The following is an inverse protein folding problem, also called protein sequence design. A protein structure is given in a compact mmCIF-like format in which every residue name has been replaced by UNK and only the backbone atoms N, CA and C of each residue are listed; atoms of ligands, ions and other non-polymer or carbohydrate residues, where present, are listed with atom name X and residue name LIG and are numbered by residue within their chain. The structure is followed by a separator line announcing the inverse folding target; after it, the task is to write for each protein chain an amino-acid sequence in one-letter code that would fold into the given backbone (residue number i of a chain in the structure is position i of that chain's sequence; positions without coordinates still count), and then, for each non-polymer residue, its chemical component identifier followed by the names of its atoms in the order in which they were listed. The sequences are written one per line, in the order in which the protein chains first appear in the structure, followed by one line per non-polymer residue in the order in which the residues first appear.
data_IF_577259482801
#
_entry.id   IF_577259482801
#
_cell.length_a   1.000
_cell.length_b   1.000
_cell.length_c   1.000
_cell.angle_alpha   90.00
_cell.angle_beta   90.00
_cell.angle_gamma   90.00
#
_symmetry.space_group_name_H-M   'P 1'
#
loop_
_entity.id
_entity.type
_entity.pdbx_description
1 polymer ?
#
# COMPACT_ATOMS: atom_id res chain seq x y z
N UNK A 1 7.07 -28.61 27.55
CA UNK A 1 5.66 -27.76 26.41
C UNK A 1 6.05 -27.17 25.55
N UNK A 2 7.22 -26.20 25.64
CA UNK A 2 7.13 -25.03 24.43
C UNK A 2 8.13 -25.76 23.55
N UNK A 3 8.81 -26.97 23.64
CA UNK A 3 8.98 -27.88 22.37
C UNK A 3 8.50 -28.47 21.49
N UNK A 4 7.51 -29.15 22.50
CA UNK A 4 6.20 -30.17 22.18
C UNK A 4 5.18 -29.14 21.38
N UNK A 5 4.94 -27.99 22.28
CA UNK A 5 3.98 -26.66 20.87
C UNK A 5 4.92 -26.74 20.01
N UNK A 6 6.25 -26.68 19.41
CA UNK A 6 7.03 -26.12 18.33
C UNK A 6 7.08 -27.36 17.55
N UNK A 7 7.00 -28.64 17.89
CA UNK A 7 6.85 -29.72 16.94
C UNK A 7 5.44 -29.69 16.66
N UNK A 8 4.79 -29.60 17.49
CA UNK A 8 3.38 -29.68 17.32
C UNK A 8 2.89 -28.88 16.21
N UNK A 9 3.70 -27.27 15.89
CA UNK A 9 2.67 -26.64 14.82
C UNK A 9 3.97 -26.52 13.02
N UNK A 10 4.71 -27.44 13.61
CA UNK A 10 5.64 -27.85 12.39
C UNK A 10 4.52 -28.88 11.55
N UNK A 11 4.19 -29.90 12.71
CA UNK A 11 3.28 -31.07 12.24
C UNK A 11 1.74 -30.22 11.24
N UNK A 12 1.47 -29.50 11.72
CA UNK A 12 0.10 -28.94 11.48
C UNK A 12 0.56 -28.07 10.31
N UNK A 13 1.96 -27.10 10.17
CA UNK A 13 2.20 -26.58 8.88
C UNK A 13 2.52 -27.46 7.71
N UNK A 14 2.88 -28.57 8.48
CA UNK A 14 3.44 -29.92 6.79
C UNK A 14 1.84 -30.44 6.78
N UNK A 15 0.76 -30.14 6.97
CA UNK A 15 -0.64 -31.31 6.87
C UNK A 15 -1.74 -29.87 6.00
N UNK A 16 -1.08 -28.49 6.35
CA UNK A 16 -1.91 -27.49 6.13
C UNK A 16 -0.89 -26.32 5.27
N UNK A 17 -0.67 -26.44 4.25
CA UNK A 17 0.11 -25.80 3.28
C UNK A 17 -0.20 -24.11 3.62
N UNK A 18 -1.53 -23.68 3.55
CA UNK A 18 -1.85 -22.50 3.92
C UNK A 18 -1.04 -21.98 5.19
N UNK A 19 -0.70 -22.51 6.23
CA UNK A 19 -0.46 -22.62 7.31
C UNK A 19 1.00 -22.24 7.11
N UNK A 20 1.49 -22.30 5.81
CA UNK A 20 2.92 -22.09 5.38
C UNK A 20 3.70 -20.39 6.25
N UNK A 21 4.59 -20.18 6.86
CA UNK A 21 4.82 -19.23 7.74
C UNK A 21 4.31 -18.81 8.85
N UNK A 22 3.47 -19.31 9.21
CA UNK A 22 2.83 -19.25 10.95
C UNK A 22 4.06 -19.56 12.27
N UNK A 23 3.67 -18.48 12.76
CA UNK A 23 5.19 -18.91 13.83
C UNK A 23 4.28 -17.93 15.17
N UNK A 24 4.87 -18.16 16.08
CA UNK A 24 4.44 -17.39 17.32
C UNK A 24 5.48 -17.33 18.83
N UNK A 25 5.63 -15.79 19.43
CA UNK A 25 6.50 -15.82 20.15
C UNK A 25 5.77 -16.73 21.85
N UNK A 26 7.11 -16.62 22.24
CA UNK A 26 6.41 -17.62 23.88
C UNK A 26 7.35 -16.87 24.80
N UNK A 27 6.72 -16.14 25.78
CA UNK A 27 7.07 -15.76 26.85
C UNK A 27 5.98 -16.63 28.28
N UNK A 28 6.94 -17.52 28.84
CA UNK A 28 5.99 -18.24 29.98
C UNK A 28 6.47 -18.23 31.52
N UNK A 29 5.87 -18.26 32.51
CA UNK A 29 6.66 -18.14 33.62
C UNK A 29 5.89 -19.29 34.43
N UNK A 30 6.45 -20.16 35.59
CA UNK A 30 6.39 -21.23 35.77
C UNK A 30 6.44 -20.99 37.02
N UNK A 31 5.65 -21.58 37.99
CA UNK A 31 6.13 -21.27 39.56
C UNK A 31 6.59 -22.53 39.80
N UNK A 32 6.97 -22.94 40.58
CA UNK A 32 7.27 -24.16 41.25
C UNK A 32 7.87 -24.19 42.41
N UNK A 33 7.00 -24.15 43.49
CA UNK A 33 7.97 -23.81 45.14
C UNK A 33 7.70 -22.56 44.90
N UNK A 34 8.89 -22.39 45.51
CA UNK A 34 9.35 -20.84 46.22
C UNK A 34 10.32 -20.39 45.05
N UNK A 35 10.34 -20.97 43.40
CA UNK A 35 10.93 -20.98 42.48
C UNK A 35 10.21 -20.54 41.25
N UNK A 36 10.84 -19.61 40.58
CA UNK A 36 9.76 -19.22 39.16
C UNK A 36 10.92 -19.33 37.94
N UNK A 37 10.34 -19.92 36.81
CA UNK A 37 11.28 -20.43 36.25
C UNK A 37 10.46 -19.96 34.64
N UNK A 38 11.24 -18.95 33.90
CA UNK A 38 11.00 -18.26 32.55
C UNK A 38 11.23 -19.00 31.60
N UNK A 39 10.29 -19.28 30.78
CA UNK A 39 10.82 -19.49 29.23
C UNK A 39 10.50 -18.77 27.82
N UNK A 40 11.55 -18.22 27.19
CA UNK A 40 11.28 -17.17 26.43
C UNK A 40 11.50 -17.22 25.04
N UNK A 41 10.77 -16.96 23.87
CA UNK A 41 11.08 -16.89 22.72
C UNK A 41 10.10 -15.99 22.09
N UNK A 42 11.07 -15.09 21.07
CA UNK A 42 10.65 -13.95 20.51
C UNK A 42 11.16 -12.97 21.09
N UNK A 43 9.73 -11.58 20.83
CA UNK A 43 10.37 -10.08 21.35
C UNK A 43 9.06 -10.16 21.98
N UNK A 44 8.15 -11.09 22.78
CA UNK A 44 7.56 -10.91 23.67
C UNK A 44 8.07 -10.59 25.22
N UNK A 45 7.96 -9.32 25.70
CA UNK A 45 8.62 -9.42 27.21
C UNK A 45 8.21 -9.80 28.19
N UNK A 46 9.19 -10.18 29.37
CA UNK A 46 8.95 -10.22 30.38
C UNK A 46 9.62 -9.42 31.16
N UNK A 47 9.19 -8.24 32.60
CA UNK A 47 9.76 -8.14 33.54
C UNK A 47 9.44 -7.95 34.94
N UNK A 48 10.19 -7.69 35.93
CA UNK A 48 9.83 -7.87 37.59
C UNK A 48 10.16 -6.25 38.27
N UNK A 49 9.31 -6.18 38.56
CA UNK A 49 9.37 -4.92 39.40
C UNK A 49 9.22 -5.04 40.88
N UNK A 50 10.67 -4.91 41.10
CA UNK A 50 11.06 -4.79 42.52
C UNK A 50 12.00 -4.04 43.23
N UNK A 51 11.73 -3.66 44.41
CA UNK A 51 11.99 -2.44 45.03
C UNK A 51 12.38 -1.35 44.64
N UNK A 52 11.21 -0.72 43.97
CA UNK A 52 11.02 0.54 43.67
C UNK A 52 11.32 0.37 42.02
N UNK A 53 12.08 -0.52 41.13
CA UNK A 53 12.87 -0.69 39.94
C UNK A 53 12.16 -1.57 39.31
N UNK A 54 12.19 -1.54 37.88
CA UNK A 54 11.08 -2.07 36.77
C UNK A 54 12.72 -2.55 36.19
N UNK A 55 13.09 -4.14 36.09
CA UNK A 55 13.98 -4.91 35.32
C UNK A 55 13.23 -5.43 34.11
N UNK A 56 13.96 -5.23 32.96
CA UNK A 56 13.42 -6.23 32.27
C UNK A 56 14.17 -7.59 32.25
N UNK A 57 13.64 -8.51 31.92
CA UNK A 57 14.21 -10.30 32.32
C UNK A 57 14.18 -11.16 31.12
N UNK A 58 13.79 -10.61 30.20
CA UNK A 58 13.70 -11.04 28.60
C UNK A 58 15.13 -10.61 27.71
N UNK A 59 15.30 -11.11 26.91
CA UNK A 59 16.20 -10.94 26.15
C UNK A 59 15.15 -10.78 24.18
N UNK A 60 15.39 -9.71 23.40
CA UNK A 60 14.81 -9.64 22.26
C UNK A 60 14.94 -10.69 21.42
N UNK A 61 14.62 -11.75 20.89
CA UNK A 61 15.13 -12.44 19.99
C UNK A 61 14.45 -11.43 18.31
N UNK A 62 15.17 -10.34 18.88
CA UNK A 62 14.88 -9.74 17.12
C UNK A 62 16.27 -9.54 16.73
N UNK A 63 16.17 -8.56 15.34
CA UNK A 63 17.14 -8.62 14.17
C UNK A 63 18.13 -7.22 14.82
N UNK A 64 16.91 -6.01 15.19
CA UNK A 64 17.56 -4.73 16.01
C UNK A 64 18.43 -5.14 17.37
N UNK A 65 18.04 -6.19 18.09
CA UNK A 65 18.83 -6.76 18.96
C UNK A 65 19.57 -6.97 18.66
N UNK A 66 19.77 -7.96 17.81
CA UNK A 66 21.52 -8.98 17.74
C UNK A 66 22.02 -7.79 16.44
N UNK A 67 21.83 -6.43 16.70
CA UNK A 67 22.68 -5.38 16.15
C UNK A 67 22.92 -4.70 17.20
N UNK A 68 22.67 -4.75 18.22
CA UNK A 68 23.00 -3.71 19.30
C UNK A 68 23.95 -5.12 20.30
N UNK A 69 23.13 -6.47 20.48
CA UNK A 69 24.57 -7.21 21.14
C UNK A 69 25.69 -7.23 20.26
N UNK A 70 25.51 -7.00 18.91
CA UNK A 70 27.05 -6.84 17.80
C UNK A 70 27.98 -5.46 18.14
N UNK A 71 27.11 -4.60 18.80
CA UNK A 71 27.79 -3.59 18.83
C UNK A 71 27.85 -2.29 17.53
N UNK A 72 26.40 -2.56 16.35
CA UNK A 72 26.98 -2.47 15.20
C UNK A 72 25.27 -0.86 14.82
N UNK A 73 24.48 -1.29 15.81
CA UNK A 73 23.81 0.42 16.36
C UNK A 73 23.65 0.13 17.38
N UNK A 74 23.14 1.62 17.93
CA UNK A 74 22.62 1.88 19.62
C UNK A 74 21.32 1.30 19.84
N UNK A 75 20.74 1.57 21.07
CA UNK A 75 19.88 1.57 21.38
C UNK A 75 18.73 2.07 20.51
N UNK A 76 19.13 4.04 20.75
CA UNK A 76 17.99 4.87 20.39
C UNK A 76 18.25 4.90 18.92
N UNK A 77 18.89 3.96 18.21
CA UNK A 77 19.03 4.15 16.50
C UNK A 77 18.03 2.54 16.29
N UNK A 78 18.03 1.65 17.46
CA UNK A 78 17.39 0.75 17.13
C UNK A 78 15.62 0.68 16.79
N UNK A 79 14.65 1.81 17.79
CA UNK A 79 13.83 2.18 17.92
C UNK A 79 13.26 2.98 16.20
N UNK A 80 14.14 3.18 15.68
CA UNK A 80 13.95 4.13 14.75
C UNK A 80 14.26 3.03 12.95
N UNK A 81 14.94 1.60 13.68
CA UNK A 81 15.04 1.04 12.22
C UNK A 81 14.20 0.45 11.86
N UNK A 82 14.37 0.66 10.17
CA UNK A 82 13.33 -0.23 9.20
C UNK A 82 13.45 -1.76 9.55
N UNK A 83 14.22 -2.18 10.23
CA UNK A 83 13.82 -3.96 10.32
C UNK A 83 13.34 -3.99 11.82
N UNK A 84 12.90 -2.87 12.79
CA UNK A 84 12.78 -3.53 14.05
C UNK A 84 11.42 -4.70 14.68
N UNK A 85 10.91 -4.72 13.70
CA UNK A 85 9.96 -5.88 13.56
C UNK A 85 10.12 -7.09 13.76
N UNK A 86 11.74 -7.27 12.53
CA UNK A 86 12.32 -8.71 12.07
C UNK A 86 12.37 -9.10 13.41
N UNK A 87 11.69 -10.15 13.52
CA UNK A 87 12.02 -11.34 14.38
C UNK A 87 12.74 -12.88 13.83
N UNK A 88 13.94 -12.96 14.75
CA UNK A 88 14.78 -13.97 14.20
C UNK A 88 14.21 -15.86 14.64
N UNK A 89 13.68 -15.60 16.04
CA UNK A 89 13.15 -16.70 16.86
C UNK A 89 11.85 -16.77 17.02
N UNK A 90 11.07 -17.62 16.60
CA UNK A 90 9.87 -17.96 16.66
C UNK A 90 9.42 -19.21 17.01
N UNK A 91 8.27 -19.70 17.99
CA UNK A 91 7.83 -21.08 18.11
C UNK A 91 7.00 -21.57 16.80
N UNK A 92 7.43 -22.91 15.95
CA UNK A 92 7.06 -23.71 15.29
C UNK A 92 8.43 -23.40 14.19
N UNK A 93 9.39 -22.53 14.42
CA UNK A 93 10.55 -22.60 13.56
C UNK A 93 12.04 -22.87 14.16
N UNK A 94 11.43 -23.19 15.49
CA UNK A 94 12.57 -23.71 16.41
C UNK A 94 13.48 -24.77 16.31
N UNK A 95 15.06 -24.56 16.14
CA UNK A 95 16.15 -25.70 16.84
C UNK A 95 16.43 -25.81 17.93
N UNK A 96 16.11 -27.06 18.47
CA UNK A 96 16.01 -27.58 20.06
C UNK A 96 16.64 -26.63 21.20
N UNK A 97 18.17 -25.77 20.50
CA UNK A 97 18.44 -25.32 22.03
C UNK A 97 18.34 -23.44 21.55
N UNK A 98 17.38 -22.92 20.99
CA UNK A 98 16.95 -21.48 21.18
C UNK A 98 15.90 -21.43 21.95
N UNK A 99 15.74 -21.75 22.56
CA UNK A 99 14.26 -21.74 24.13
C UNK A 99 15.76 -20.78 25.22
N UNK A 100 15.21 -19.57 25.79
CA UNK A 100 16.06 -19.26 26.58
C UNK A 100 15.18 -19.47 27.81
N UNK A 101 15.83 -19.81 28.73
CA UNK A 101 15.87 -20.45 30.18
C UNK A 101 16.15 -20.07 31.21
N UNK A 102 15.10 -19.09 32.10
CA UNK A 102 16.14 -18.30 33.38
C UNK A 102 15.25 -18.88 34.36
N UNK A 103 15.74 -19.04 36.06
CA UNK A 103 15.27 -18.94 37.14
C UNK A 103 15.42 -18.22 38.42
N UNK A 104 14.54 -17.50 38.69
CA UNK A 104 14.12 -16.85 39.76
C UNK A 104 13.66 -17.44 41.52
N UNK A 105 14.04 -16.45 41.58
CA UNK A 105 13.18 -16.65 43.08
C UNK A 105 12.11 -15.97 43.54
N UNK A 106 10.72 -16.76 43.26
CA UNK A 106 9.65 -16.26 44.08
C UNK A 106 9.82 -15.16 45.32
N UNK A 107 9.86 -14.09 45.41
CA UNK A 107 9.90 -13.39 46.31
C UNK A 107 8.65 -12.29 47.05
N UNK A 108 7.99 -12.46 47.74
CA UNK A 108 6.86 -11.96 48.17
C UNK A 108 6.79 -10.05 48.10
N UNK A 109 5.80 -9.75 47.31
CA UNK A 109 5.84 -8.18 46.74
C UNK A 109 6.06 -7.72 45.72
N UNK A 110 7.15 -8.89 45.29
CA UNK A 110 7.76 -8.40 43.78
C UNK A 110 5.96 -8.88 42.91
N UNK A 111 6.79 -7.87 41.77
CA UNK A 111 5.20 -7.91 40.72
C UNK A 111 5.87 -8.46 38.93
N UNK A 112 5.42 -9.51 38.42
CA UNK A 112 5.96 -9.69 36.71
C UNK A 112 5.19 -9.17 36.23
N UNK A 113 5.28 -8.78 35.25
CA UNK A 113 4.50 -8.34 34.19
C UNK A 113 5.39 -8.84 32.82
N UNK A 114 4.25 -10.15 32.06
CA UNK A 114 4.23 -10.10 30.34
C UNK A 114 3.60 -9.59 29.60
N UNK A 115 4.19 -9.16 28.58
CA UNK A 115 3.74 -8.52 27.60
C UNK A 115 3.86 -8.45 26.00
N UNK A 116 3.36 -8.62 25.36
CA UNK A 116 3.53 -8.52 23.76
C UNK A 116 3.86 -7.12 23.72
N UNK A 117 4.63 -7.24 22.57
CA UNK A 117 5.68 -6.20 21.50
C UNK A 117 4.62 -4.46 21.75
N UNK A 118 3.42 -4.79 21.35
CA UNK A 118 2.40 -4.02 21.26
C UNK A 118 2.49 -2.77 22.62
N UNK A 119 2.79 -3.88 23.85
CA UNK A 119 2.76 -2.76 24.77
C UNK A 119 4.00 -1.34 24.94
N UNK A 120 5.25 -1.76 24.86
CA UNK A 120 6.82 -0.98 24.62
C UNK A 120 7.05 -0.11 23.72
N UNK A 121 6.45 -1.15 22.60
CA UNK A 121 6.63 0.06 21.34
C UNK A 121 5.69 1.32 21.80
N UNK A 122 4.39 1.62 22.70
CA UNK A 122 3.94 2.79 22.65
C UNK A 122 3.80 3.82 24.02
N UNK A 123 4.31 2.25 25.31
CA UNK A 123 4.50 2.95 26.65
C UNK A 123 5.54 2.73 27.05
N UNK A 124 6.34 3.75 27.37
CA UNK A 124 7.95 3.82 27.70
C UNK A 124 7.83 2.78 29.09
N UNK A 125 9.16 2.56 29.21
CA UNK A 125 9.67 1.31 30.82
C UNK A 125 9.45 2.54 31.69
N UNK A 126 9.69 3.67 32.03
CA UNK A 126 9.23 4.44 32.78
C UNK A 126 7.45 4.31 32.91
N UNK A 127 7.02 4.68 32.20
CA UNK A 127 5.44 4.55 32.66
C UNK A 127 4.95 3.27 32.63
N UNK A 128 5.21 2.02 31.87
CA UNK A 128 4.97 0.89 32.64
C UNK A 128 5.28 0.56 34.00
N UNK A 129 6.76 0.89 35.02
CA UNK A 129 7.03 1.18 36.21
C UNK A 129 6.00 1.85 36.70
N UNK A 130 5.93 2.95 36.39
CA UNK A 130 5.13 4.01 37.23
C UNK A 130 3.78 3.24 37.89
N UNK A 131 3.06 2.37 36.53
CA UNK A 131 1.64 1.74 36.68
C UNK A 131 2.11 0.58 37.61
N UNK A 132 2.85 -0.24 37.34
CA UNK A 132 3.25 -1.35 38.02
C UNK A 132 3.75 -1.11 39.54
N UNK A 133 4.10 0.27 40.14
CA UNK A 133 4.59 0.63 41.55
C UNK A 133 2.99 0.70 42.20
N UNK A 134 1.41 1.22 41.37
CA UNK A 134 0.71 1.39 41.99
C UNK A 134 0.64 -0.07 43.29
N UNK A 135 -0.95 0.52 43.81
CA UNK A 135 -1.47 -0.33 44.81
C UNK A 135 -2.31 -1.05 44.67
N UNK A 136 -3.00 -1.04 42.97
CA UNK A 136 -3.85 -1.51 42.59
C UNK A 136 -3.64 -2.83 42.33
N UNK A 137 -4.75 -3.70 42.31
CA UNK A 137 -4.98 -4.87 41.93
C UNK A 137 -4.01 -5.53 40.62
N UNK A 138 -3.48 -7.08 40.74
CA UNK A 138 -3.07 -7.08 39.09
C UNK A 138 -3.93 -7.05 38.25
N UNK A 139 -5.24 -7.45 38.13
CA UNK A 139 -6.19 -7.19 37.17
C UNK A 139 -6.56 -5.18 36.94
N UNK A 140 -6.88 -4.61 37.37
CA UNK A 140 -6.73 -3.36 37.63
C UNK A 140 -5.67 -2.50 36.65
N UNK A 141 -3.82 -3.17 37.55
CA UNK A 141 -3.09 -2.93 36.95
C UNK A 141 -2.85 -3.24 35.42
N UNK A 142 -3.35 -4.49 35.30
CA UNK A 142 -2.99 -4.86 33.64
C UNK A 142 -4.18 -4.29 32.77
N UNK A 143 -5.57 -3.66 33.28
CA UNK A 143 -6.47 -3.32 32.48
C UNK A 143 -6.28 -1.53 32.39
N UNK A 144 -5.32 -0.84 33.09
CA UNK A 144 -5.04 0.42 32.96
C UNK A 144 -3.53 0.38 31.95
N UNK A 145 -2.22 -0.50 31.84
CA UNK A 145 -1.58 -0.73 31.12
C UNK A 145 -2.23 -1.21 29.46
N UNK A 146 -3.27 -1.61 29.27
CA UNK A 146 -3.81 -1.85 27.87
C UNK A 146 -4.41 -0.29 27.74
N UNK A 147 -5.19 0.43 28.43
CA UNK A 147 -5.60 1.42 28.13
C UNK A 147 -4.85 2.39 27.75
N UNK A 148 -3.33 2.78 28.31
CA UNK A 148 -2.13 3.74 28.24
C UNK A 148 -2.08 3.12 26.76
N UNK A 149 -1.50 1.87 26.14
CA UNK A 149 -0.92 1.54 24.76
C UNK A 149 -2.47 1.57 23.65
N UNK A 150 -3.45 1.87 24.11
CA UNK A 150 -4.51 1.73 23.14
C UNK A 150 -4.63 3.59 23.12
N UNK A 151 -4.40 4.20 24.21
CA UNK A 151 -5.03 5.80 23.98
C UNK A 151 -3.02 6.36 23.43
N UNK A 152 -2.40 5.59 23.66
CA UNK A 152 -1.17 5.91 22.58
C UNK A 152 -1.28 5.54 21.30
N UNK A 153 -2.29 5.06 20.67
CA UNK A 153 -2.29 4.44 19.40
C UNK A 153 -2.63 3.36 19.27
N UNK A 154 -2.36 2.12 20.00
CA UNK A 154 -2.38 0.68 19.67
C UNK A 154 -2.08 0.52 18.22
N UNK A 155 -0.99 0.59 17.90
CA UNK A 155 -0.63 -0.22 16.48
C UNK A 155 -0.50 -1.48 16.11
N UNK A 156 -0.56 -2.31 17.33
CA UNK A 156 -0.08 -3.66 17.10
C UNK A 156 -1.43 -4.56 18.07
N UNK A 157 -1.68 -5.73 18.11
CA UNK A 157 -2.30 -6.57 19.49
C UNK A 157 -1.50 -6.50 20.75
N UNK A 158 -2.13 -5.90 21.70
CA UNK A 158 -1.54 -5.85 23.11
C UNK A 158 -2.23 -6.78 23.78
N UNK A 159 -1.43 -7.61 24.60
CA UNK A 159 -1.72 -8.67 25.45
C UNK A 159 -0.62 -8.12 26.69
N UNK A 160 -1.27 -8.56 27.86
CA UNK A 160 -0.65 -8.52 29.23
C UNK A 160 -1.38 -9.01 30.56
N UNK A 161 -0.06 -9.72 30.91
CA UNK A 161 -0.29 -10.26 32.01
C UNK A 161 0.44 -9.75 33.33
N UNK A 162 -0.08 -9.87 34.28
CA UNK A 162 0.21 -9.28 35.59
C UNK A 162 0.27 -9.81 36.72
N UNK A 163 1.36 -10.59 37.37
CA UNK A 163 1.06 -11.57 38.74
C UNK A 163 1.88 -10.81 39.96
N UNK A 164 1.43 -10.90 41.07
CA UNK A 164 1.74 -10.67 42.30
C UNK A 164 1.89 -12.23 43.13
N UNK A 165 3.63 -11.72 43.18
CA UNK A 165 4.30 -13.07 44.31
C UNK A 165 3.89 -12.22 45.56
N UNK A 166 3.13 -13.39 46.25
CA UNK A 166 2.24 -13.05 47.54
C UNK A 166 2.69 -14.19 48.15
N UNK A 167 2.82 -14.41 49.40
CA UNK A 167 2.40 -15.00 50.90
C UNK A 167 0.87 -15.80 50.87
N UNK A 168 1.00 -16.98 50.39
CA UNK A 168 0.05 -18.03 49.68
C UNK A 168 -0.52 -18.82 51.22
N UNK A 169 -1.38 -18.75 51.89
CA UNK A 169 -2.11 -19.92 53.19
C UNK A 169 -3.08 -21.06 52.30
N UNK A 170 -3.21 -20.39 51.10
CA UNK A 170 -4.37 -21.41 49.76
C UNK A 170 -3.15 -21.93 49.38
N UNK A 171 -4.03 -22.96 48.21
CA UNK A 171 -3.43 -23.78 47.39
C UNK A 171 -3.81 -22.81 45.99
N UNK A 172 -3.59 -22.47 45.20
CA UNK A 172 -4.94 -21.69 43.86
C UNK A 172 -5.15 -23.03 42.97
N UNK A 173 -6.51 -22.86 42.64
CA UNK A 173 -6.94 -23.87 41.89
C UNK A 173 -6.01 -24.65 40.92
N UNK A 174 -6.36 -26.12 40.80
CA UNK A 174 -5.23 -26.63 39.80
C UNK A 174 -5.72 -26.74 38.12
N UNK A 175 -7.32 -26.06 38.32
CA UNK A 175 -7.47 -25.90 36.83
C UNK A 175 -6.84 -24.84 36.21
N UNK A 176 -6.50 -24.76 35.15
CA UNK A 176 -5.76 -23.76 34.18
C UNK A 176 -6.62 -22.72 33.81
N UNK A 177 -7.04 -21.57 33.70
CA UNK A 177 -7.62 -20.58 33.72
C UNK A 177 -7.42 -20.13 32.32
N UNK A 178 -7.94 -20.69 31.23
CA UNK A 178 -7.49 -19.95 29.77
C UNK A 178 -8.10 -18.79 29.20
N UNK A 179 -7.42 -17.78 28.67
CA UNK A 179 -7.90 -16.45 28.62
C UNK A 179 -7.45 -15.86 27.23
N UNK A 180 -8.22 -14.76 27.07
CA UNK A 180 -7.82 -14.23 25.61
C UNK A 180 -7.72 -14.77 24.40
N UNK A 181 -7.38 -14.79 22.86
CA UNK A 181 -7.56 -15.54 22.35
C UNK A 181 -7.41 -16.78 22.12
N UNK A 182 -7.15 -17.41 23.21
CA UNK A 182 -7.64 -18.73 23.48
C UNK A 182 -8.44 -19.74 24.16
N UNK A 183 -9.10 -18.45 24.69
CA UNK A 183 -10.39 -18.63 25.70
C UNK A 183 -11.51 -19.50 24.76
N UNK A 184 -12.15 -20.37 25.42
CA UNK A 184 -13.48 -20.86 24.94
C UNK A 184 -14.51 -19.59 25.08
N UNK A 185 -15.52 -19.69 24.08
CA UNK A 185 -16.04 -18.62 24.56
C UNK A 185 -17.62 -19.15 25.50
N UNK A 186 -17.16 -18.10 26.15
CA UNK A 186 -17.94 -18.60 27.88
C UNK A 186 -17.24 -18.04 29.25
N UNK A 187 -15.55 -18.26 28.86
CA UNK A 187 -14.71 -18.07 30.15
C UNK A 187 -13.86 -16.90 29.70
N UNK A 188 -14.28 -15.91 29.03
CA UNK A 188 -13.73 -14.42 28.72
C UNK A 188 -13.54 -13.68 30.35
N UNK A 189 -12.62 -13.26 31.14
CA UNK A 189 -13.25 -12.49 31.84
C UNK A 189 -13.49 -10.95 31.25
N UNK A 190 -14.29 -10.23 31.86
CA UNK A 190 -14.24 -8.69 31.32
C UNK A 190 -12.91 -7.59 31.40
N UNK A 191 -12.37 -7.92 29.88
CA UNK A 191 -11.44 -7.15 29.68
C UNK A 191 -12.65 -5.99 28.62
N UNK A 192 -12.26 -4.86 29.57
CA UNK A 192 -13.11 -3.78 29.78
C UNK A 192 -14.09 -3.83 28.82
N UNK A 193 -15.47 -3.95 29.36
CA UNK A 193 -16.41 -3.81 28.39
C UNK A 193 -17.04 -2.76 26.99
N UNK A 194 -15.69 -1.44 26.89
CA UNK A 194 -16.18 -0.67 26.36
C UNK A 194 -14.90 -0.61 25.31
N UNK A 195 -13.89 -1.54 25.08
CA UNK A 195 -12.90 -1.44 24.49
C UNK A 195 -13.20 -1.89 23.29
N UNK A 196 -12.27 -1.63 21.55
CA UNK A 196 -12.47 -2.00 20.43
C UNK A 196 -12.90 -3.14 20.09
N UNK A 197 -12.06 -4.07 20.84
CA UNK A 197 -12.14 -5.53 21.11
C UNK A 197 -13.41 -6.58 21.48
N UNK A 198 -14.15 -5.82 22.25
CA UNK A 198 -15.05 -5.99 23.39
C UNK A 198 -16.55 -5.40 22.43
N UNK A 199 -16.54 -4.29 21.63
CA UNK A 199 -17.62 -3.85 20.70
C UNK A 199 -17.46 -4.80 19.28
N UNK A 200 -16.07 -5.41 18.71
CA UNK A 200 -16.24 -6.04 17.60
C UNK A 200 -16.78 -7.72 18.38
N UNK A 201 -16.69 -8.22 19.26
CA UNK A 201 -17.10 -8.98 19.90
C UNK A 201 -18.74 -9.03 19.87
N UNK A 202 -18.78 -8.16 20.40
CA UNK A 202 -20.66 -7.90 20.67
C UNK A 202 -20.83 -7.91 19.29
N UNK A 203 -20.49 -7.52 18.36
CA UNK A 203 -21.60 -7.74 16.87
C UNK A 203 -21.50 -9.32 16.44
N UNK A 204 -20.36 -10.28 16.64
CA UNK A 204 -19.90 -11.12 16.14
C UNK A 204 -20.61 -12.83 17.16
N UNK A 205 -21.03 -11.81 18.51
CA UNK A 205 -22.08 -13.15 19.20
C UNK A 205 -23.38 -13.46 19.04
N UNK A 206 -23.76 -14.90 18.68
CA UNK A 206 -25.50 -14.72 18.33
C UNK A 206 -25.98 -14.56 19.79
N UNK A 207 -26.99 -13.77 19.44
CA UNK A 207 -27.84 -13.24 20.61
C UNK A 207 -28.61 -14.83 20.94
N UNK A 208 -28.01 -14.77 22.29
CA UNK A 208 -29.29 -16.03 22.90
C UNK A 208 -30.47 -16.18 22.97
N UNK A 209 -31.35 -16.23 22.67
CA UNK A 209 -33.10 -16.05 23.03
C UNK A 209 -33.28 -15.76 24.18
N UNK A 210 -34.14 -15.04 24.48
CA UNK A 210 -34.16 -14.38 26.06
C UNK A 210 -35.46 -15.12 26.34
N UNK A 211 -35.49 -15.72 27.86
CA UNK A 211 -36.71 -15.98 28.13
C UNK A 211 -38.02 -15.23 28.44
N UNK A 212 -38.88 -16.10 28.38
CA UNK A 212 -40.19 -15.70 28.21
C UNK A 212 -40.92 -14.58 29.09
N UNK A 213 -40.90 -13.30 28.70
CA UNK A 213 -41.56 -12.31 29.48
C UNK A 213 -43.04 -11.86 28.84
N UNK A 214 -43.91 -11.18 29.26
CA UNK A 214 -45.12 -11.05 29.13
C UNK A 214 -45.18 -10.00 27.82
N UNK A 215 -45.55 -10.82 26.93
CA UNK A 215 -45.74 -9.76 25.36
C UNK A 215 -45.97 -8.76 25.22
N UNK A 216 -45.24 -7.70 24.80
CA UNK A 216 -46.02 -6.78 24.29
C UNK A 216 -46.20 -6.52 22.56
N UNK A 217 -47.40 -5.75 22.02
CA UNK A 217 -47.53 -6.17 20.95
C UNK A 217 -46.44 -5.56 20.03
N UNK A 218 -46.20 -6.29 18.88
CA UNK A 218 -45.06 -6.29 17.72
C UNK A 218 -45.62 -4.90 16.91
N UNK A 219 -44.87 -4.27 16.84
CA UNK A 219 -44.97 -2.89 15.06
C UNK A 219 -44.81 -3.95 14.12
N UNK A 220 -45.40 -3.59 13.53
CA UNK A 220 -45.10 -4.56 11.79
C UNK A 220 -43.66 -4.33 10.98
N UNK A 221 -42.88 -5.13 11.28
CA UNK A 221 -41.40 -5.16 10.80
C UNK A 221 -41.48 -4.96 9.39
N UNK A 222 -41.44 -3.80 8.95
CA UNK A 222 -41.36 -3.78 7.02
C UNK A 222 -40.29 -4.97 6.72
N UNK A 223 -41.32 -5.74 5.45
CA UNK A 223 -40.18 -7.00 4.80
C UNK A 223 -39.57 -6.94 4.38
N UNK A 224 -38.32 -8.07 4.68
CA UNK A 224 -37.22 -7.78 4.01
C UNK A 224 -36.98 -8.05 2.09
N UNK A 225 -38.20 -8.46 1.70
CA UNK A 225 -38.15 -8.61 0.29
C UNK A 225 -37.76 -7.35 -0.36
N UNK A 226 -38.14 -6.24 0.31
CA UNK A 226 -38.48 -4.85 -0.34
C UNK A 226 -36.94 -4.20 -0.53
N UNK A 227 -35.82 -4.69 0.42
CA UNK A 227 -34.41 -4.42 0.53
C UNK A 227 -34.30 -5.31 -0.72
N UNK A 228 -34.55 -6.39 -0.61
CA UNK A 228 -33.93 -7.36 -1.92
C UNK A 228 -34.45 -6.82 -3.60
N UNK A 229 -35.93 -6.65 -3.38
CA UNK A 229 -36.24 -5.92 -5.09
C UNK A 229 -35.46 -4.72 -5.06
N UNK A 230 -35.13 -4.05 -4.06
CA UNK A 230 -34.38 -2.75 -4.66
C UNK A 230 -33.50 -2.71 -4.81
N UNK A 231 -32.54 -3.82 -4.68
CA UNK A 231 -31.38 -4.53 -5.23
C UNK A 231 -30.68 -5.11 -6.19
N UNK A 232 -31.90 -5.84 -6.72
CA UNK A 232 -32.29 -6.13 -7.98
C UNK A 232 -32.82 -4.68 -8.78
N UNK A 233 -33.83 -4.32 -8.90
CA UNK A 233 -33.80 -3.04 -9.20
C UNK A 233 -32.83 -1.96 -9.81
N UNK A 234 -32.01 -1.77 -8.71
CA UNK A 234 -31.07 -1.15 -8.70
C UNK A 234 -29.26 -1.55 -9.88
N UNK A 235 -29.50 -2.76 -9.64
CA UNK A 235 -28.88 -3.49 -10.67
C UNK A 235 -29.45 -3.35 -12.03
N UNK A 236 -31.01 -3.35 -11.91
CA UNK A 236 -31.06 -3.79 -13.08
C UNK A 236 -31.30 -2.48 -13.94
N UNK A 237 -31.66 -0.99 -13.34
CA UNK A 237 -31.37 0.19 -13.30
C UNK A 237 -30.13 0.94 -13.98
N UNK A 238 -28.82 0.22 -13.36
CA UNK A 238 -27.54 0.19 -13.31
C UNK A 238 -26.97 -0.15 -15.01
N UNK A 239 -27.23 -1.06 -14.96
CA UNK A 239 -27.34 -1.79 -16.37
C UNK A 239 -28.44 -1.45 -17.68
N UNK A 240 -29.32 -0.94 -17.61
CA UNK A 240 -30.17 0.64 -18.22
C UNK A 240 -29.34 1.48 -18.63
N UNK A 241 -28.80 2.17 -17.55
CA UNK A 241 -28.18 3.27 -17.83
C UNK A 241 -26.89 2.45 -18.36
N UNK A 242 -26.00 1.84 -18.54
CA UNK A 242 -25.14 1.53 -18.87
C UNK A 242 -25.49 1.27 -20.67
N UNK A 243 -26.66 0.45 -20.89
CA UNK A 243 -26.78 0.11 -22.11
C UNK A 243 -27.92 1.18 -23.05
N UNK A 244 -27.92 2.38 -22.32
CA UNK A 244 -28.64 3.73 -22.91
C UNK A 244 -26.93 4.46 -23.15
N UNK A 245 -26.57 5.01 -21.82
CA UNK A 245 -25.15 4.96 -22.38
C UNK A 245 -24.16 4.50 -23.41
N UNK A 246 -23.95 3.62 -23.75
CA UNK A 246 -23.44 2.74 -24.47
C UNK A 246 -24.37 3.09 -26.32
N UNK A 247 -24.83 2.32 -26.19
CA UNK A 247 -25.85 3.13 -27.65
C UNK A 247 -25.71 4.89 -27.98
N UNK A 248 -26.02 5.37 -26.20
CA UNK A 248 -25.74 7.32 -27.21
C UNK A 248 -24.24 7.05 -27.39
N UNK A 249 -23.30 6.81 -27.16
CA UNK A 249 -22.19 6.29 -27.31
C UNK A 249 -21.47 5.97 -29.30
N UNK A 250 -21.87 5.00 -29.10
CA UNK A 250 -22.41 4.23 -30.42
C UNK A 250 -22.92 4.92 -31.82
N UNK A 251 -24.21 5.89 -31.27
CA UNK A 251 -24.96 6.57 -32.41
C UNK A 251 -24.12 8.09 -32.34
N UNK A 252 -22.64 8.50 -31.89
CA UNK A 252 -22.27 9.54 -31.66
C UNK A 252 -20.79 9.38 -33.09
N UNK A 253 -21.34 8.56 -33.45
CA UNK A 253 -19.24 7.78 -34.14
C UNK A 253 -20.29 8.01 -35.59
N UNK A 254 -19.54 8.71 -36.57
CA UNK A 254 -19.40 8.68 -37.64
C UNK A 254 -18.49 8.48 -38.63
N UNK A 255 -17.84 8.07 -39.91
CA UNK A 255 -17.29 7.54 -41.08
C UNK A 255 -17.27 7.69 -42.38
N UNK A 256 -16.61 7.69 -43.13
CA UNK A 256 -16.95 8.02 -44.32
C UNK A 256 -16.03 7.42 -45.01
N UNK A 257 -16.56 6.64 -46.17
CA UNK A 257 -16.21 5.30 -46.63
C UNK A 257 -16.54 4.93 -48.15
N UNK A 258 -16.74 3.91 -49.11
CA UNK A 258 -16.83 3.95 -50.21
C UNK A 258 -18.50 3.54 -50.30
N UNK A 259 -19.18 3.90 -51.17
CA UNK A 259 -20.66 2.91 -51.12
C UNK A 259 -20.48 3.30 -53.10
N UNK A 260 -20.53 1.83 -53.44
CA UNK A 260 -20.22 1.27 -55.11
C UNK A 260 -19.00 2.46 -55.64
N UNK A 261 -19.44 3.50 -56.11
CA UNK A 261 -18.62 4.25 -57.06
C UNK A 261 -18.73 5.87 -56.17
N UNK A 262 -19.45 6.25 -55.69
CA UNK A 262 -19.04 7.49 -54.89
C UNK A 262 -19.26 7.47 -53.57
N UNK A 263 -18.10 8.43 -52.63
CA UNK A 263 -18.24 8.84 -51.27
C UNK A 263 -19.64 9.03 -50.71
N UNK A 264 -19.55 7.93 -49.69
CA UNK A 264 -20.85 7.97 -48.41
C UNK A 264 -20.33 8.55 -46.84
N UNK A 265 -21.38 9.41 -46.25
CA UNK A 265 -21.13 9.23 -44.63
C UNK A 265 -22.12 7.96 -44.28
N UNK A 266 -21.62 7.27 -43.56
CA UNK A 266 -22.33 6.74 -42.39
C UNK A 266 -22.15 7.28 -41.00
N UNK A 267 -23.16 6.84 -40.45
CA UNK A 267 -23.17 6.68 -39.06
C UNK A 267 -23.31 5.47 -38.37
N UNK A 268 -21.90 5.22 -37.77
CA UNK A 268 -21.54 3.79 -36.70
C UNK A 268 -19.89 3.27 -36.36
N UNK A 269 -19.53 2.22 -36.36
CA UNK A 269 -18.41 1.88 -37.08
C UNK A 269 -17.88 1.23 -38.04
N UNK A 270 -17.14 0.98 -38.40
CA UNK A 270 -16.89 -0.16 -39.58
C UNK A 270 -16.79 -1.38 -39.35
N UNK A 271 -17.08 -2.09 -38.33
CA UNK A 271 -17.11 -3.67 -37.88
C UNK A 271 -17.37 -4.08 -37.71
N UNK A 272 -17.67 -5.33 -38.75
CA UNK A 272 -19.25 -5.92 -39.06
C UNK A 272 -18.86 -7.18 -37.99
N UNK A 273 -19.90 -7.22 -36.80
CA UNK A 273 -20.34 -7.44 -35.71
C UNK A 273 -20.75 -8.81 -36.04
N UNK A 274 -20.20 -10.20 -37.11
CA UNK A 274 -21.49 -10.92 -37.55
C UNK A 274 -22.28 -10.87 -38.61
N UNK A 275 -23.56 -11.52 -38.24
CA UNK A 275 -25.08 -11.26 -39.26
C UNK A 275 -25.70 -9.93 -39.04
N UNK A 276 -25.09 -8.81 -37.92
CA UNK A 276 -26.26 -7.47 -37.87
C UNK A 276 -24.80 -6.40 -38.49
N UNK A 277 -26.03 -5.88 -39.36
CA UNK A 277 -25.36 -4.61 -40.14
C UNK A 277 -25.49 -3.23 -38.90
N UNK A 278 -24.76 -2.91 -38.11
CA UNK A 278 -24.81 -1.47 -37.35
C UNK A 278 -24.07 0.08 -37.79
N UNK A 279 -24.71 -0.11 -39.27
CA UNK A 279 -24.99 1.12 -39.52
C UNK A 279 -26.21 1.69 -40.46
N UNK A 280 -26.53 3.06 -40.00
CA UNK A 280 -27.76 3.41 -40.87
C UNK A 280 -27.20 4.54 -41.94
N UNK A 281 -27.01 4.21 -43.32
CA UNK A 281 -26.78 5.30 -44.45
C UNK A 281 -27.57 6.71 -44.01
N UNK A 282 -26.98 7.56 -43.89
CA UNK A 282 -27.03 9.41 -43.15
C UNK A 282 -27.12 10.09 -44.73
N UNK A 283 -25.65 9.83 -45.21
CA UNK A 283 -25.94 10.40 -46.88
C UNK A 283 -25.16 10.02 -47.55
N UNK A 284 -25.32 10.25 -49.51
CA UNK A 284 -24.63 9.98 -50.27
C UNK A 284 -24.45 10.96 -51.23
N UNK A 285 -23.23 11.16 -51.73
CA UNK A 285 -22.42 12.12 -52.06
C UNK A 285 -22.48 12.11 -53.85
N UNK A 286 -22.28 13.25 -54.56
CA UNK A 286 -22.07 13.05 -55.68
C UNK A 286 -20.93 12.94 -55.77
N UNK A 287 -19.66 12.57 -55.37
CA UNK A 287 -17.93 12.85 -55.27
C UNK A 287 -18.27 11.20 -56.29
N UNK A 288 -17.13 11.09 -57.21
CA UNK A 288 -16.72 10.28 -57.68
C UNK A 288 -15.49 9.10 -56.73
N UNK A 289 -15.41 8.60 -56.45
CA UNK A 289 -14.19 7.90 -55.61
C UNK A 289 -12.72 7.50 -57.26
N UNK A 290 -13.37 7.84 -58.33
CA UNK A 290 -12.60 7.73 -59.18
C UNK A 290 -11.55 9.36 -59.57
N UNK A 291 -12.19 10.00 -58.81
CA UNK A 291 -11.65 11.40 -59.41
C UNK A 291 -10.88 11.86 -57.85
N UNK A 292 -10.53 10.88 -57.09
CA UNK A 292 -9.81 11.11 -55.41
C UNK A 292 -8.29 11.16 -56.31
N UNK A 293 -7.03 11.41 -55.45
CA UNK A 293 -5.67 10.77 -55.52
C UNK A 293 -5.83 9.58 -55.06
N UNK A 294 -4.60 8.63 -55.22
CA UNK A 294 -4.73 7.29 -55.00
C UNK A 294 -4.51 6.86 -53.05
N UNK A 295 -4.02 8.09 -52.59
CA UNK A 295 -4.27 8.16 -51.31
C UNK A 295 -4.88 7.99 -50.66
N UNK A 296 -5.82 9.19 -50.83
CA UNK A 296 -7.37 9.46 -50.29
C UNK A 296 -8.46 8.16 -50.66
N UNK A 297 -8.13 7.87 -52.49
CA UNK A 297 -9.16 6.64 -52.28
C UNK A 297 -8.62 5.30 -51.36
N UNK A 298 -7.32 5.00 -51.02
CA UNK A 298 -7.03 4.07 -50.59
C UNK A 298 -7.96 4.27 -48.83
N UNK A 299 -7.55 5.18 -48.39
CA UNK A 299 -7.80 5.87 -47.29
C UNK A 299 -10.14 5.48 -47.03
N UNK A 300 -10.28 6.48 -48.07
CA UNK A 300 -11.87 6.13 -48.42
C UNK A 300 -12.31 4.67 -48.19
N UNK A 301 -11.26 3.65 -48.74
CA UNK A 301 -12.00 2.48 -49.62
C UNK A 301 -11.41 1.70 -48.08
N UNK A 302 -10.52 2.31 -46.93
CA UNK A 302 -10.59 1.45 -45.35
C UNK A 302 -11.23 2.04 -44.59
N UNK A 303 -11.99 3.10 -44.92
CA UNK A 303 -12.61 3.87 -43.83
C UNK A 303 -12.47 5.05 -42.97
N UNK A 304 -12.54 6.28 -43.17
CA UNK A 304 -12.36 7.19 -42.56
C UNK A 304 -12.74 7.77 -41.77
N UNK A 305 -12.62 7.82 -40.18
CA UNK A 305 -13.44 7.86 -38.80
C UNK A 305 -13.18 9.33 -39.13
N UNK A 306 -14.55 9.80 -38.56
CA UNK A 306 -15.19 11.20 -38.17
C UNK A 306 -15.75 11.05 -36.54
N UNK A 307 -15.17 12.21 -35.77
CA UNK A 307 -15.76 12.00 -34.33
C UNK A 307 -17.09 12.52 -34.73
N UNK A 308 -17.42 13.40 -35.62
CA UNK A 308 -19.17 13.85 -35.15
C UNK A 308 -19.69 14.44 -36.63
N UNK A 309 -20.57 14.60 -36.98
CA UNK A 309 -20.79 15.07 -38.37
C UNK A 309 -20.54 16.73 -38.89
N UNK A 310 -19.94 17.52 -38.01
CA UNK A 310 -19.28 18.23 -39.15
C UNK A 310 -17.79 18.24 -38.76
N UNK A 311 -17.03 17.02 -38.26
CA UNK A 311 -15.88 16.66 -38.52
C UNK A 311 -15.98 16.02 -40.07
N UNK A 312 -17.24 14.57 -40.08
CA UNK A 312 -17.25 14.04 -41.43
C UNK A 312 -17.73 15.35 -42.78
N UNK A 313 -17.99 16.30 -42.79
CA UNK A 313 -18.74 17.42 -43.41
C UNK A 313 -17.20 17.95 -43.89
N UNK A 314 -15.74 18.36 -42.94
CA UNK A 314 -14.65 18.64 -43.25
C UNK A 314 -14.16 17.74 -44.05
N UNK A 315 -14.11 16.56 -43.57
CA UNK A 315 -13.24 15.71 -44.12
C UNK A 315 -13.78 15.33 -45.80
N UNK A 316 -14.95 15.78 -46.18
CA UNK A 316 -15.93 15.41 -47.53
C UNK A 316 -15.45 16.81 -48.02
N UNK A 317 -15.82 18.24 -47.41
CA UNK A 317 -14.80 19.17 -48.06
C UNK A 317 -13.48 19.28 -48.86
N UNK A 318 -12.13 18.95 -47.81
CA UNK A 318 -11.39 18.32 -47.78
C UNK A 318 -11.01 17.63 -49.14
N UNK A 319 -11.56 16.05 -49.32
CA UNK A 319 -11.76 15.48 -51.31
C UNK A 319 -12.33 16.50 -51.46
N UNK A 320 -13.48 17.00 -52.00
CA UNK A 320 -13.93 18.06 -53.14
C UNK A 320 -12.76 18.78 -53.71
N UNK A 321 -12.06 19.57 -52.21
CA UNK A 321 -10.76 20.53 -53.07
C UNK A 321 -9.79 19.55 -53.40
N UNK A 322 -9.77 18.77 -53.48
CA UNK A 322 -8.05 17.74 -54.27
C UNK A 322 -9.06 17.78 -55.57
N UNK A 323 -10.31 16.85 -55.63
CA UNK A 323 -10.74 16.47 -57.10
C UNK A 323 -10.57 17.62 -57.79
N UNK A 324 -10.82 19.07 -57.46
CA UNK A 324 -11.43 19.95 -58.03
C UNK A 324 -10.39 20.63 -58.91
N UNK A 325 -8.86 20.09 -58.37
CA UNK A 325 -7.36 20.68 -58.46
C UNK A 325 -6.91 19.48 -59.46
N UNK A 326 -7.77 18.29 -59.85
CA UNK A 326 -7.05 17.17 -60.43
C UNK A 326 -7.82 17.46 -61.96
N UNK A 327 -8.90 18.97 -61.59
CA UNK A 327 -10.62 18.08 -62.93
C UNK A 327 -9.93 18.63 -64.09
N UNK A 328 -8.74 19.04 -64.65
CA UNK A 328 -8.18 19.92 -66.02
C UNK A 328 -7.67 19.33 -66.56
N UNK A 329 -8.58 18.37 -67.40
CA UNK A 329 -7.22 17.19 -68.27
C UNK A 329 -8.19 17.48 -69.75
N UNK A 330 -8.99 18.75 -70.13
CA UNK A 330 -9.41 19.00 -71.12
C UNK A 330 -8.61 20.48 -71.94
N UNK A 331 -7.49 20.71 -71.92
CA UNK A 331 -7.30 22.30 -72.75
C UNK A 331 -5.94 21.63 -73.81
N UNK A 332 -5.91 22.22 -74.75
CA UNK A 332 -4.98 21.79 -76.13
C UNK A 332 -3.44 22.13 -75.64
N UNK A 333 -2.57 21.80 -75.59
CA UNK A 333 -1.31 22.15 -75.90
C UNK A 333 -0.64 22.95 -76.29
N UNK A 334 0.12 24.52 -76.11
CA UNK A 334 1.26 25.25 -77.13
C UNK A 334 2.58 24.41 -77.34
N UNK A 335 3.16 24.33 -78.25
CA UNK A 335 4.25 23.17 -77.99
C UNK A 335 5.65 23.55 -78.43
N UNK A 336 6.51 22.59 -78.09
CA UNK A 336 7.48 23.06 -77.03
C UNK A 336 9.21 23.98 -77.53
N UNK A 337 9.98 24.36 -77.12
CA UNK A 337 10.95 24.57 -77.26
C UNK A 337 12.13 24.21 -76.33
N UNK A 338 13.28 23.41 -77.25
CA UNK A 338 14.12 22.35 -76.88
C UNK A 338 15.41 22.74 -76.03
N UNK A 339 16.42 21.59 -75.66
CA UNK A 339 17.02 21.73 -74.33
C UNK A 339 18.90 22.44 -74.65
N UNK A 340 19.38 22.51 -73.49
CA UNK A 340 20.95 22.76 -73.30
C UNK A 340 21.32 22.08 -72.13
N UNK A 341 22.47 21.48 -71.89
CA UNK A 341 22.85 20.38 -71.44
C UNK A 341 23.86 20.54 -70.24
N UNK A 342 24.21 19.58 -68.91
CA UNK A 342 25.68 19.84 -68.15
C UNK A 342 26.67 19.79 -68.49
N UNK A 343 27.84 19.69 -67.69
CA UNK A 343 29.18 19.75 -67.50
C UNK A 343 29.72 18.37 -66.84
N UNK A 344 30.58 18.19 -67.17
CA UNK A 344 31.10 17.12 -66.77
C UNK A 344 32.79 16.95 -66.70
N UNK A 345 33.92 16.58 -65.50
CA UNK A 345 34.98 16.03 -65.75
C UNK A 345 35.57 16.90 -64.51
N UNK A 346 36.06 16.32 -63.41
CA UNK A 346 37.60 16.02 -63.02
C UNK A 346 38.89 16.39 -63.69
N UNK A 347 40.45 16.05 -63.45
CA UNK A 347 40.86 15.83 -61.85
C UNK A 347 41.78 16.74 -61.75
N UNK A 348 42.86 16.78 -60.33
CA UNK A 348 44.18 16.18 -59.91
C UNK A 348 44.77 17.00 -58.38
N UNK A 349 44.76 16.31 -57.58
CA UNK A 349 45.46 16.37 -56.57
C UNK A 349 47.13 16.74 -56.53
N UNK A 350 48.19 16.94 -55.75
CA UNK A 350 48.50 16.50 -54.40
C UNK A 350 48.58 17.08 -52.89
N UNK A 351 48.80 16.60 -52.02
CA UNK A 351 49.70 16.77 -51.22
C UNK A 351 49.77 16.84 -49.29
N UNK A 352 49.99 15.65 -48.66
CA UNK A 352 49.95 15.21 -47.11
C UNK A 352 50.60 16.08 -46.53
N UNK A 353 50.67 16.00 -45.23
CA UNK A 353 50.44 14.52 -44.01
C UNK A 353 49.45 14.89 -42.79
N UNK A 354 48.73 14.21 -42.07
CA UNK A 354 48.79 12.84 -41.59
C UNK A 354 49.75 13.19 -39.65
N UNK A 355 48.70 12.97 -39.03
CA UNK A 355 48.32 12.60 -37.88
C UNK A 355 49.05 12.73 -36.88
N UNK A 356 49.26 12.27 -34.94
CA UNK A 356 48.03 11.65 -34.29
C UNK A 356 47.27 11.69 -33.44
N UNK A 357 46.42 10.66 -32.83
CA UNK A 357 46.17 10.84 -31.89
C UNK A 357 47.20 10.09 -30.64
N UNK A 358 47.32 9.76 -29.26
CA UNK A 358 46.66 8.67 -28.26
C UNK A 358 46.15 8.64 -27.09
N UNK A 359 45.63 7.84 -26.80
CA UNK A 359 45.14 7.55 -25.36
C UNK A 359 45.50 6.38 -24.92
N UNK A 360 45.87 5.78 -23.84
CA UNK A 360 45.76 6.70 -22.04
C UNK A 360 46.94 5.74 -21.08
N UNK A 361 47.32 6.56 -19.75
CA UNK A 361 48.19 5.60 -18.86
C UNK A 361 47.55 5.76 -17.49
N UNK A 362 47.81 4.85 -16.54
CA UNK A 362 47.59 4.95 -14.76
C UNK A 362 48.81 5.34 -13.99
N UNK A 363 48.61 5.28 -12.90
CA UNK A 363 49.58 5.31 -11.99
C UNK A 363 49.20 6.31 -10.33
N UNK A 364 49.70 5.47 -9.42
CA UNK A 364 49.88 5.47 -7.90
C UNK A 364 51.15 5.03 -8.07
N UNK A 365 52.02 5.47 -6.97
CA UNK A 365 51.55 5.52 -5.62
C UNK A 365 52.00 6.73 -4.32
N UNK A 366 52.18 5.58 -3.04
CA UNK A 366 52.67 6.19 -1.81
C UNK A 366 52.78 7.66 -1.29
N UNK A 367 53.19 7.89 0.07
CA UNK A 367 53.84 7.31 1.08
C UNK A 367 52.90 8.43 2.09
N UNK A 368 52.50 7.50 3.67
CA UNK A 368 52.51 7.92 4.93
C UNK A 368 52.71 8.90 5.71
N UNK A 369 52.03 8.64 6.83
CA UNK A 369 52.04 8.77 8.26
C UNK A 369 51.59 10.37 8.78
N UNK A 370 50.96 10.59 10.06
CA UNK A 370 51.61 10.95 10.98
C UNK A 370 50.42 10.62 11.75
N UNK A 371 50.76 9.70 13.34
CA UNK A 371 49.50 9.80 14.37
C UNK A 371 50.62 10.88 15.49
N UNK A 372 48.87 11.66 15.98
CA UNK A 372 49.65 12.07 17.50
C UNK A 372 48.06 12.21 18.07
N UNK A 373 47.95 11.53 19.00
CA UNK A 373 47.10 11.99 20.68
C UNK A 373 48.51 11.25 21.58
N UNK A 374 48.58 12.11 22.98
CA UNK A 374 47.27 12.25 23.92
C UNK A 374 47.29 13.42 24.83
N UNK A 375 46.07 13.60 25.52
CA UNK A 375 45.27 13.71 26.54
C UNK A 375 45.69 14.63 27.90
N UNK A 376 45.25 15.50 28.64
CA UNK A 376 43.81 15.57 29.35
C UNK A 376 43.78 16.70 30.29
N UNK A 377 42.78 17.27 30.38
CA UNK A 377 42.47 18.19 31.75
C UNK A 377 41.70 19.29 31.21
N UNK A 378 40.43 19.89 32.16
CA UNK A 378 40.36 19.89 33.43
C UNK A 378 38.72 21.03 33.83
N UNK A 379 38.25 20.85 34.42
CA UNK A 379 36.53 21.49 34.22
C UNK A 379 37.22 23.25 34.65
N UNK A 380 35.98 23.76 34.71
CA UNK A 380 35.56 24.39 35.68
C UNK A 380 33.88 25.31 35.44
N UNK A 381 32.93 24.75 36.20
CA UNK A 381 31.65 25.21 36.26
C UNK A 381 31.21 26.97 36.43
N UNK A 382 30.63 27.57 35.57
CA UNK A 382 30.24 29.18 35.88
C UNK A 382 28.74 28.96 35.49
N UNK A 383 27.55 28.87 36.55
CA UNK A 383 26.51 29.62 36.99
C UNK A 383 25.66 30.74 35.84
N UNK A 384 25.31 30.94 35.17
CA UNK A 384 24.24 32.04 35.03
C UNK A 384 23.31 32.26 34.69
N UNK A 385 22.46 32.11 35.23
CA UNK A 385 20.83 32.52 35.45
C UNK A 385 20.19 33.78 34.56
N UNK A 386 19.25 33.44 33.58
CA UNK A 386 18.38 34.64 33.15
C UNK A 386 17.21 34.55 32.08
N UNK A 387 16.09 34.00 32.92
CA UNK A 387 15.09 35.25 32.40
C UNK A 387 13.69 34.39 31.80
N UNK A 388 12.74 34.81 31.21
CA UNK A 388 11.59 34.07 30.81
C UNK A 388 11.61 34.06 29.51
N UNK A 389 11.23 33.41 28.36
CA UNK A 389 10.94 33.36 26.87
C UNK A 389 9.47 33.80 26.91
N UNK A 390 8.76 34.57 26.53
CA UNK A 390 7.69 34.98 26.03
C UNK A 390 6.90 34.18 24.72
N UNK A 391 5.94 33.69 24.85
CA UNK A 391 5.41 33.32 23.40
C UNK A 391 4.95 34.61 22.98
N UNK A 392 4.96 34.79 21.66
CA UNK A 392 3.20 34.70 21.03
C UNK A 392 2.97 33.71 19.56
N UNK A 393 2.27 33.22 19.40
CA UNK A 393 1.40 32.15 18.72
C UNK A 393 0.89 33.47 17.86
N UNK A 394 1.12 32.23 15.92
CA UNK A 394 0.44 32.68 14.89
C UNK A 394 -0.09 34.23 14.17
N UNK A 395 -0.09 34.31 13.05
CA UNK A 395 -1.08 34.22 11.68
C UNK A 395 -0.31 34.00 10.50
N UNK A 396 -1.04 33.52 9.67
CA UNK A 396 -0.17 32.91 8.58
C UNK A 396 -1.58 32.32 7.74
N UNK A 397 -2.86 32.97 7.07
CA UNK A 397 -3.61 31.82 6.25
C UNK A 397 -3.13 32.30 4.79
N UNK A 398 -2.69 31.20 4.63
CA UNK A 398 -2.50 30.74 3.11
C UNK A 398 -3.81 29.46 2.20
N UNK A 399 -4.63 30.41 1.71
CA UNK A 399 -5.81 30.17 0.80
C UNK A 399 -4.82 29.29 -0.52
N UNK A 400 -5.44 28.04 -0.49
CA UNK A 400 -4.87 27.06 -1.50
C UNK A 400 -5.71 27.68 -3.07
N UNK A 401 -4.99 27.58 -4.22
CA UNK A 401 -5.48 28.01 -4.89
C UNK A 401 -6.02 26.63 -5.98
N UNK A 402 -6.76 26.41 -6.44
CA UNK A 402 -7.12 24.75 -7.42
C UNK A 402 -6.34 25.31 -8.65
N UNK A 403 -5.48 24.60 -9.16
CA UNK A 403 -5.13 24.21 -10.75
C UNK A 403 -6.23 24.17 -11.71
N UNK A 404 -6.41 25.21 -12.62
CA UNK A 404 -6.99 25.32 -14.01
C UNK A 404 -6.24 24.30 -14.73
N UNK A 405 -7.67 24.14 -15.75
CA UNK A 405 -7.35 23.09 -17.17
C UNK A 405 -6.42 23.38 -18.14
N UNK A 406 -5.57 22.89 -18.64
CA UNK A 406 -5.15 23.53 -20.20
C UNK A 406 -5.68 23.60 -21.41
N UNK A 407 -5.64 24.69 -21.73
CA UNK A 407 -6.50 25.00 -23.41
C UNK A 407 -5.60 23.65 -24.31
N UNK A 408 -6.93 23.50 -25.02
CA UNK A 408 -7.34 22.84 -26.24
C UNK A 408 -7.06 23.81 -27.45
N UNK A 409 -5.67 23.73 -27.59
CA UNK A 409 -4.96 24.25 -29.04
C UNK A 409 -3.68 24.21 -29.64
N UNK A 410 -3.41 22.68 -29.63
CA UNK A 410 -2.13 22.74 -29.83
C UNK A 410 -2.25 21.13 -30.87
N UNK A 411 -2.90 20.59 -31.87
CA UNK A 411 -2.86 19.65 -32.77
C UNK A 411 -1.54 20.45 -33.68
N UNK A 412 -0.83 19.21 -33.91
CA UNK A 412 -0.03 20.07 -35.38
C UNK A 412 -0.43 19.74 -36.43
N UNK A 413 -0.77 20.36 -37.62
CA UNK A 413 -1.18 20.31 -38.94
C UNK A 413 -0.12 19.65 -39.57
N UNK A 414 -0.24 18.71 -40.20
CA UNK A 414 0.97 17.69 -41.12
C UNK A 414 0.72 18.33 -42.22
N UNK A 415 1.58 19.32 -43.00
CA UNK A 415 1.44 19.49 -44.39
C UNK A 415 1.81 18.22 -45.19
N UNK A 416 0.80 18.17 -46.52
CA UNK A 416 0.99 17.10 -47.03
C UNK A 416 1.63 17.18 -48.65
N UNK A 417 2.39 16.50 -49.41
CA UNK A 417 2.69 17.15 -50.60
C UNK A 417 2.05 17.79 -51.76
N UNK A 418 2.41 18.71 -52.49
CA UNK A 418 1.82 18.99 -53.62
C UNK A 418 2.14 17.94 -54.60
N UNK A 419 0.60 18.06 -55.76
CA UNK A 419 0.32 16.98 -56.59
C UNK A 419 1.74 16.86 -57.48
N UNK A 420 2.24 15.69 -58.07
CA UNK A 420 2.99 15.83 -59.50
C UNK A 420 2.88 15.99 -60.57
#
# INVERSE_FOLDING_TARGET
AVRTANVSMRSQVDEDPELNGMGSTCTALLRDGTQLHLAHVGDSRGYVYADGELTQVTHDHTFVQHLIDTNQITEEEAERHPQRSVILRVVGHLDEEEIDTDTFNAVPGHRWLLCSDGLPRVVSAQTIGETLAGTDSPAATAERLVQLALAAGGPDNITVVVADVVDADERPPDTPDVVGAAALPGNMPAVSADGPAARAQRLTQPEDPPAPGPERPSTPSRPRWITFVLGVVGVAAALGLFVLGFRWWMASQYYVSKDADTVAVYRGRPEELGPLSLHERTQSTKLPVGTLVQNAREQVESGIRADNEADAQRILDNLWSQSSLCGNENAPLPPALTPTPSPTARPTEPTSPTLPVPSPAPGAPTVANARITPTPGGGTTITATHGPAQSPAASGESVAQAPTAPDSDDVPTIPWPECP
#
